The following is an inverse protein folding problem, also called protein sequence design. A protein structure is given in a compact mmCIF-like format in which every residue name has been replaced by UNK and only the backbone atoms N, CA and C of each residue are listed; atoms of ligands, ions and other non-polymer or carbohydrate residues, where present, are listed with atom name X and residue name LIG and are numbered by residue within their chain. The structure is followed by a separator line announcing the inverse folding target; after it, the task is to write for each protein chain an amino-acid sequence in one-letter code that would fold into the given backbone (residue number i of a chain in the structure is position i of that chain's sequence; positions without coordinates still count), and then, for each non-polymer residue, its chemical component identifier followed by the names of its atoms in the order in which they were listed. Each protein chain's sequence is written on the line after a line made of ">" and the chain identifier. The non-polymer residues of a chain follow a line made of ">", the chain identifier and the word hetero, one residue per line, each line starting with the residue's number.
data_IF_658872731071
#
_entry.id   IF_658872731071
#
_cell.length_a   1.000
_cell.length_b   1.000
_cell.length_c   1.000
_cell.angle_alpha   90.00
_cell.angle_beta   90.00
_cell.angle_gamma   90.00
#
_symmetry.space_group_name_H-M   'P 1'
#
loop_
_entity.id
_entity.type
_entity.pdbx_description
1 polymer ?
#
# COMPACT_ATOMS: atom_id res chain seq x y z
N UNK A 1 -16.35 1.86 -3.73
CA UNK A 1 -15.71 2.46 -4.33
C UNK A 1 -14.49 3.32 -2.94
N UNK A 2 -13.48 2.54 -3.44
CA UNK A 2 -12.36 3.02 -3.09
C UNK A 2 -11.01 3.91 -3.51
N UNK A 3 -10.75 5.19 -3.18
CA UNK A 3 -9.64 5.90 -3.52
C UNK A 3 -9.04 6.19 -2.42
N UNK A 4 -7.80 5.60 -1.65
CA UNK A 4 -6.90 5.26 -0.66
C UNK A 4 -5.76 5.83 -1.04
N UNK A 5 -4.57 6.11 0.01
CA UNK A 5 -3.25 6.85 -0.54
C UNK A 5 -2.59 5.46 -0.45
N UNK A 6 -2.91 4.46 0.95
CA UNK A 6 -2.23 3.68 1.01
C UNK A 6 -2.27 1.83 0.53
N UNK A 7 -1.33 1.88 0.53
CA UNK A 7 -1.25 0.26 -0.71
C UNK A 7 -1.45 -0.80 0.70
N UNK A 8 -1.63 -0.42 1.90
CA UNK A 8 -1.65 -1.64 2.66
C UNK A 8 -3.48 -1.68 3.36
N UNK A 9 -3.96 -0.04 3.30
CA UNK A 9 -5.68 -0.26 3.02
C UNK A 9 -6.42 -0.86 1.69
N UNK A 10 -5.95 -0.68 0.51
CA UNK A 10 -5.92 -1.39 -0.70
C UNK A 10 -6.13 -3.14 -0.13
N UNK A 11 -4.96 -3.34 0.10
CA UNK A 11 -4.89 -4.88 0.36
C UNK A 11 -6.17 -5.32 1.46
N UNK A 12 -6.21 -4.55 2.56
CA UNK A 12 -7.16 -4.74 3.53
C UNK A 12 -8.31 -4.62 3.42
N UNK A 13 -9.00 -3.69 1.88
CA UNK A 13 -10.32 -3.77 1.38
C UNK A 13 -10.67 -4.86 0.41
N UNK A 14 -8.83 -5.38 -0.13
CA UNK A 14 -9.49 -6.84 -0.98
C UNK A 14 -9.59 -7.73 -0.46
N UNK A 15 -8.92 -7.55 1.21
CA UNK A 15 -9.32 -9.10 2.10
C UNK A 15 -10.92 -9.03 2.44
N UNK A 16 -11.45 -8.01 2.73
CA UNK A 16 -12.72 -7.74 3.15
C UNK A 16 -13.74 -8.13 2.03
N UNK A 17 -13.64 -7.65 0.59
CA UNK A 17 -14.72 -8.19 0.07
C UNK A 17 -14.34 -9.71 -0.39
N UNK A 18 -13.31 -9.85 -0.74
CA UNK A 18 -12.97 -11.56 -0.36
C UNK A 18 -13.53 -12.28 0.53
N UNK A 19 -13.29 -11.60 1.94
CA UNK A 19 -14.10 -12.58 3.04
C UNK A 19 -15.55 -12.54 2.68
N UNK A 20 -16.10 -11.99 2.37
CA UNK A 20 -17.91 -11.51 2.39
C UNK A 20 -18.26 -12.44 1.26
N UNK A 21 -17.99 -12.90 0.67
CA UNK A 21 -17.95 -13.90 -0.40
C UNK A 21 -18.64 -15.39 0.11
N UNK A 22 -19.63 -15.85 -0.14
CA UNK A 22 -20.10 -16.80 0.39
C UNK A 22 -20.48 -18.04 -1.15
N UNK A 23 -19.93 -19.72 -0.44
CA UNK A 23 -19.60 -20.58 -1.08
C UNK A 23 -21.29 -21.00 -0.65
N UNK A 24 -21.70 -21.95 -1.94
CA UNK A 24 -23.56 -22.81 -1.77
C UNK A 24 -22.15 -24.05 -1.78
N UNK A 25 -23.44 -25.24 -1.25
CA UNK A 25 -23.33 -26.74 -1.09
C UNK A 25 -22.43 -27.42 -2.08
N UNK A 26 -22.35 -26.88 -3.33
CA UNK A 26 -21.33 -27.48 -4.54
C UNK A 26 -20.48 -26.37 -4.56
N UNK A 27 -20.17 -26.00 -3.56
CA UNK A 27 -18.43 -25.18 -4.14
C UNK A 27 -18.87 -24.03 -5.05
N UNK A 28 -20.32 -23.62 -5.33
CA UNK A 28 -20.25 -22.22 -6.44
C UNK A 28 -20.02 -21.17 -5.62
N UNK A 29 -20.11 -19.90 -5.82
CA UNK A 29 -19.86 -18.76 -5.58
C UNK A 29 -21.09 -18.62 -5.59
N UNK A 30 -22.08 -18.11 -4.53
CA UNK A 30 -23.60 -17.35 -4.61
C UNK A 30 -23.43 -15.57 -4.85
N UNK A 31 -23.31 -15.62 -6.31
CA UNK A 31 -23.37 -13.89 -7.04
C UNK A 31 -23.97 -12.86 -5.86
N UNK A 32 -24.97 -13.18 -5.00
CA UNK A 32 -25.76 -11.94 -3.94
C UNK A 32 -24.65 -11.82 -3.03
N UNK A 33 -23.66 -12.46 -2.77
CA UNK A 33 -22.65 -12.17 -1.45
C UNK A 33 -21.71 -11.41 -1.82
N UNK A 34 -21.76 -11.21 -3.28
CA UNK A 34 -20.06 -10.73 -3.73
C UNK A 34 -20.57 -9.04 -4.25
N UNK A 35 -19.84 -8.24 -3.27
CA UNK A 35 -19.34 -6.78 -3.34
C UNK A 35 -18.05 -6.46 -4.36
N UNK A 36 -18.67 -6.06 -5.18
CA UNK A 36 -17.66 -5.24 -6.05
C UNK A 36 -16.42 -4.23 -5.42
N UNK A 37 -15.18 -4.29 -5.55
CA UNK A 37 -14.41 -3.00 -5.32
C UNK A 37 -14.01 -2.54 -6.72
N UNK A 38 -14.50 -0.97 -6.79
CA UNK A 38 -13.86 -0.23 -7.37
C UNK A 38 -12.85 0.14 -6.96
N UNK A 39 -11.45 0.17 -7.48
CA UNK A 39 -10.28 0.49 -6.93
C UNK A 39 -9.63 1.73 -7.90
N UNK A 40 -9.12 2.90 -7.55
CA UNK A 40 -8.91 4.08 -8.20
C UNK A 40 -7.15 4.97 -7.61
N UNK A 41 -6.41 5.23 -7.77
CA UNK A 41 -5.24 5.72 -7.50
C UNK A 41 -4.48 6.71 -8.60
N UNK A 42 -3.70 7.68 -8.15
CA UNK A 42 -3.08 8.91 -8.60
C UNK A 42 -1.96 8.69 -8.18
N UNK A 43 -1.07 9.33 -8.98
CA UNK A 43 0.37 9.67 -8.89
C UNK A 43 0.86 10.98 -9.74
N UNK A 44 0.72 12.05 -9.32
CA UNK A 44 0.87 13.35 -10.50
C UNK A 44 -0.01 13.02 -11.70
N UNK A 45 0.80 13.28 -12.55
CA UNK A 45 -0.46 13.08 -14.02
C UNK A 45 -0.50 12.20 -14.40
N UNK A 46 -0.13 10.90 -12.79
CA UNK A 46 -0.65 9.84 -13.53
C UNK A 46 -1.78 8.93 -12.86
N UNK A 47 -2.42 7.92 -13.55
CA UNK A 47 -3.66 7.61 -12.88
C UNK A 47 -4.09 5.96 -13.07
N UNK A 48 -5.10 5.44 -12.25
CA UNK A 48 -5.41 3.98 -12.70
C UNK A 48 -6.77 4.04 -12.36
N UNK A 49 -8.05 3.54 -13.00
CA UNK A 49 -8.84 2.49 -12.06
C UNK A 49 -9.01 1.67 -12.59
N UNK A 50 -9.50 0.57 -11.53
CA UNK A 50 -10.11 -0.88 -12.22
C UNK A 50 -10.96 -1.38 -11.12
N UNK A 51 -11.92 -2.38 -11.49
CA UNK A 51 -12.79 -3.50 -11.09
C UNK A 51 -12.54 -4.59 -10.80
N UNK A 52 -12.56 -4.65 -9.30
CA UNK A 52 -12.12 -5.79 -8.25
C UNK A 52 -13.73 -6.88 -8.17
N UNK A 53 -13.83 -8.28 -8.73
CA UNK A 53 -15.31 -9.40 -8.82
C UNK A 53 -14.39 -10.30 -7.84
N UNK A 54 -14.65 -10.20 -6.93
CA UNK A 54 -13.72 -11.79 -6.27
C UNK A 54 -14.87 -12.26 -6.53
N UNK A 55 -13.52 -13.55 -7.21
CA UNK A 55 -13.47 -14.60 -7.93
C UNK A 55 -13.71 -14.86 -9.72
N UNK A 56 -13.75 -13.36 -9.91
CA UNK A 56 -13.93 -13.15 -11.06
C UNK A 56 -13.06 -12.76 -11.96
N UNK A 57 -12.47 -11.38 -11.46
CA UNK A 57 -11.41 -10.70 -12.03
C UNK A 57 -10.55 -10.98 -11.22
N UNK A 58 -9.40 -10.38 -11.65
CA UNK A 58 -7.86 -10.10 -11.03
C UNK A 58 -7.81 -8.73 -10.13
N UNK A 59 -7.50 -9.49 -8.82
CA UNK A 59 -7.96 -8.70 -7.36
C UNK A 59 -6.22 -7.67 -6.81
N UNK A 60 -6.58 -7.02 -6.02
CA UNK A 60 -5.30 -6.13 -5.44
C UNK A 60 -4.08 -6.99 -5.38
N UNK A 61 -4.06 -7.88 -5.03
CA UNK A 61 -2.91 -8.76 -4.48
C UNK A 61 -2.06 -9.81 -6.16
N UNK A 62 -3.45 -9.96 -6.95
CA UNK A 62 -2.86 -10.70 -8.23
C UNK A 62 -1.78 -9.64 -9.23
N UNK A 63 -1.91 -7.98 -8.67
CA UNK A 63 -1.15 -7.49 -9.72
C UNK A 63 -0.29 -5.91 -8.54
N UNK A 64 -0.16 -6.64 -7.07
CA UNK A 64 0.96 -5.74 -6.33
C UNK A 64 2.08 -5.52 -7.34
N UNK A 65 2.42 -6.52 -8.19
CA UNK A 65 4.03 -5.65 -8.95
C UNK A 65 3.57 -4.46 -9.84
N UNK A 66 2.51 -4.08 -9.84
CA UNK A 66 2.25 -2.42 -10.35
C UNK A 66 2.20 -1.62 -9.66
N UNK A 67 2.24 -1.44 -8.71
CA UNK A 67 2.42 -0.58 -7.66
C UNK A 67 4.08 -0.49 -7.28
N UNK A 68 4.39 0.99 -7.20
CA UNK A 68 5.61 1.55 -6.82
C UNK A 68 6.31 0.63 -5.48
N UNK A 69 7.07 0.46 -5.98
CA UNK A 69 8.35 0.36 -4.33
C UNK A 69 8.29 1.40 -3.54
N UNK A 70 8.65 1.86 -2.65
CA UNK A 70 9.04 2.74 -1.84
C UNK A 70 10.45 2.89 -1.81
N UNK A 71 11.05 3.87 -2.08
CA UNK A 71 12.36 4.29 -2.50
C UNK A 71 13.13 4.33 -0.85
N UNK A 72 13.59 3.10 -0.74
CA UNK A 72 14.42 2.75 0.35
C UNK A 72 15.50 3.16 0.60
N UNK A 73 16.26 4.49 1.40
CA UNK A 73 17.33 4.40 1.33
C UNK A 73 18.17 3.73 2.29
N UNK A 74 19.54 2.73 1.88
CA UNK A 74 20.14 1.78 2.74
C UNK A 74 20.44 2.68 4.08
N UNK A 75 21.04 1.80 5.00
CA UNK A 75 21.41 2.87 6.29
C UNK A 75 22.97 2.84 6.39
N UNK A 76 23.30 1.89 5.79
CA UNK A 76 25.17 2.17 5.43
C UNK A 76 25.54 3.32 4.72
N UNK A 77 24.44 3.66 3.57
CA UNK A 77 24.70 4.86 2.95
C UNK A 77 24.65 6.26 3.21
N UNK A 78 23.27 6.49 4.62
CA UNK A 78 22.99 7.01 5.78
C UNK A 78 23.82 7.45 6.73
N UNK A 79 24.77 6.56 6.76
CA UNK A 79 25.82 6.50 8.17
C UNK A 79 27.07 7.03 7.63
N UNK A 80 27.71 6.89 6.52
CA UNK A 80 28.80 6.46 6.38
C UNK A 80 29.43 8.06 4.53
N UNK A 81 28.06 8.48 4.03
CA UNK A 81 28.46 9.16 3.32
C UNK A 81 26.84 10.04 2.16
N UNK A 82 26.33 10.66 3.05
CA UNK A 82 25.12 11.56 2.55
C UNK A 82 25.61 11.92 1.37
N UNK A 83 25.09 12.27 0.24
CA UNK A 83 25.47 12.86 -1.16
C UNK A 83 24.13 12.74 -1.95
N UNK A 84 23.44 13.27 -1.40
CA UNK A 84 21.73 13.85 -1.70
C UNK A 84 21.45 14.34 -0.52
N UNK A 85 20.87 15.52 -0.97
CA UNK A 85 19.53 15.98 0.18
C UNK A 85 18.72 15.49 0.93
N UNK A 86 18.65 14.24 -0.03
CA UNK A 86 17.41 13.35 0.74
C UNK A 86 18.26 12.50 1.94
N UNK A 87 19.03 12.16 1.40
CA UNK A 87 20.25 11.24 2.26
C UNK A 87 20.39 11.57 3.68
N UNK A 88 20.35 13.02 3.48
CA UNK A 88 20.30 14.35 4.97
C UNK A 88 19.52 14.70 5.69
N UNK A 89 18.13 14.56 4.96
CA UNK A 89 16.72 14.36 5.20
C UNK A 89 16.46 13.34 6.22
N UNK A 90 16.64 11.96 5.42
CA UNK A 90 16.22 10.96 5.96
C UNK A 90 17.21 10.45 7.42
N UNK A 91 18.69 10.85 7.08
CA UNK A 91 19.75 10.41 8.51
C UNK A 91 19.10 11.55 9.86
N UNK A 92 18.62 12.47 9.20
CA UNK A 92 18.28 13.17 10.75
C UNK A 92 16.77 12.47 11.16
N UNK A 93 16.24 12.34 10.05
CA UNK A 93 14.68 11.66 10.42
C UNK A 93 14.65 10.63 11.14
N UNK A 94 15.91 9.73 11.23
CA UNK A 94 15.85 8.00 11.14
C UNK A 94 16.73 7.80 12.14
N UNK A 95 18.04 8.25 12.25
CA UNK A 95 18.44 8.01 13.36
C UNK A 95 19.20 9.08 14.10
N UNK A 96 19.06 10.65 13.63
CA UNK A 96 19.75 11.74 14.60
C UNK A 96 18.41 12.01 15.68
N UNK A 97 17.27 12.20 15.21
CA UNK A 97 15.75 12.24 16.14
C UNK A 97 15.79 11.56 17.78
N UNK A 98 16.25 9.94 17.36
CA UNK A 98 16.00 9.07 18.38
C UNK A 98 17.40 9.20 19.33
N UNK A 99 18.86 9.49 18.47
CA UNK A 99 19.89 9.76 19.09
C UNK A 99 19.91 11.30 20.02
N UNK A 100 19.69 12.28 19.46
CA UNK A 100 19.82 13.47 19.83
C UNK A 100 18.20 13.93 20.83
N UNK A 101 17.31 13.20 20.55
CA UNK A 101 16.06 13.47 21.44
C UNK A 101 15.96 15.17 21.63
N UNK A 102 15.68 15.64 20.65
CA UNK A 102 15.83 17.24 20.66
C UNK A 102 14.23 18.07 21.48
N UNK A 103 13.76 17.55 21.88
CA UNK A 103 12.60 18.00 22.47
C UNK A 103 12.04 17.53 24.20
N UNK A 104 12.91 16.31 24.39
CA UNK A 104 13.20 15.62 25.53
C UNK A 104 13.43 16.73 26.77
N UNK A 105 13.83 17.74 26.24
CA UNK A 105 14.07 18.77 27.63
C UNK A 105 13.27 20.14 27.59
N UNK A 106 11.91 19.88 27.08
CA UNK A 106 10.91 20.70 27.03
C UNK A 106 9.96 19.98 28.12
#
# INVERSE_FOLDING_TARGET
>A
MCVVDSLDTRRWLNYIVHTNVKYGDSGDIINSSIVPLIDGGTEGLKGHVRVVIPGYTSCIECTLSYFSTEDVIPICSLSSNPRRIEHCLELARTVLWDTEKPFDSF
#
